data_IF_360454232430
#
_entry.id   IF_360454232430
#
_cell.length_a   1.000
_cell.length_b   1.000
_cell.length_c   1.000
_cell.angle_alpha   90.00
_cell.angle_beta   90.00
_cell.angle_gamma   90.00
#
_symmetry.space_group_name_H-M   'P 1'
#
loop_
_entity.id
_entity.type
_entity.pdbx_description
1 polymer ?
#
# COMPACT_ATOMS: atom_id res chain seq x y z
N UNK A 1 56.90 43.66 -35.98
CA UNK A 1 56.13 44.90 -34.96
C UNK A 1 55.13 43.96 -35.23
N UNK A 2 54.82 42.93 -34.17
CA UNK A 2 54.20 41.90 -34.21
C UNK A 2 52.41 41.89 -33.66
N UNK A 3 51.59 41.53 -33.92
CA UNK A 3 50.48 40.61 -33.47
C UNK A 3 50.48 40.23 -31.96
N UNK A 4 49.61 41.15 -31.83
CA UNK A 4 48.75 39.95 -30.81
C UNK A 4 47.29 40.17 -29.54
N UNK A 5 46.85 39.11 -30.80
CA UNK A 5 45.61 38.95 -30.04
C UNK A 5 44.63 39.08 -29.03
N UNK A 6 43.91 40.02 -29.01
CA UNK A 6 42.41 40.28 -28.39
C UNK A 6 41.49 38.74 -28.76
N UNK A 7 41.75 37.90 -27.45
CA UNK A 7 40.40 36.73 -27.51
C UNK A 7 40.50 36.87 -26.08
N UNK A 8 39.59 36.63 -25.73
CA UNK A 8 38.39 36.33 -24.78
C UNK A 8 37.12 36.83 -24.30
N UNK A 9 35.93 36.54 -24.90
CA UNK A 9 34.71 36.72 -24.54
C UNK A 9 33.95 34.64 -24.51
N UNK A 10 33.86 34.69 -23.22
CA UNK A 10 32.71 33.47 -23.28
C UNK A 10 33.23 32.37 -22.07
N UNK A 11 33.25 33.01 -21.16
CA UNK A 11 33.28 31.96 -19.36
C UNK A 11 31.96 32.54 -18.56
N UNK A 12 31.37 33.21 -18.99
CA UNK A 12 30.23 33.38 -17.72
C UNK A 12 28.92 33.11 -17.93
N UNK A 13 28.35 32.25 -18.95
CA UNK A 13 27.17 32.15 -19.43
C UNK A 13 26.78 30.74 -19.32
N UNK A 14 27.78 29.76 -18.59
CA UNK A 14 27.54 28.28 -18.63
C UNK A 14 27.06 28.21 -17.66
N UNK A 15 27.05 29.23 -16.41
CA UNK A 15 26.60 28.18 -14.90
C UNK A 15 25.51 28.53 -14.61
N UNK A 16 24.49 28.88 -15.31
CA UNK A 16 22.81 29.50 -15.02
C UNK A 16 21.76 28.11 -16.05
N UNK A 17 22.54 27.47 -16.90
CA UNK A 17 21.14 26.11 -17.41
C UNK A 17 21.79 24.85 -16.73
N UNK A 18 22.15 24.45 -15.90
CA UNK A 18 22.89 23.67 -15.14
C UNK A 18 21.55 23.22 -13.97
N UNK A 19 21.01 24.24 -13.11
CA UNK A 19 20.76 23.70 -11.90
C UNK A 19 19.04 23.48 -12.41
N UNK A 20 18.48 23.56 -13.31
CA UNK A 20 17.24 23.89 -13.41
C UNK A 20 16.45 22.03 -14.38
N UNK A 21 17.72 21.81 -15.01
CA UNK A 21 17.56 20.72 -15.56
C UNK A 21 17.96 19.09 -14.44
N UNK A 22 18.67 19.63 -13.97
CA UNK A 22 18.95 18.42 -12.54
C UNK A 22 17.49 18.55 -11.84
N UNK A 23 17.27 19.83 -10.97
CA UNK A 23 16.03 19.67 -10.15
C UNK A 23 14.91 19.21 -11.15
N UNK A 24 14.84 19.07 -12.33
CA UNK A 24 13.74 18.61 -13.38
C UNK A 24 13.61 17.00 -13.65
N UNK A 25 15.14 16.91 -13.79
CA UNK A 25 15.65 15.15 -13.48
C UNK A 25 15.54 14.59 -12.46
N UNK A 26 16.24 15.59 -11.05
CA UNK A 26 15.82 14.84 -9.62
C UNK A 26 14.01 14.80 -9.54
N UNK A 27 12.89 15.72 -9.49
CA UNK A 27 11.76 15.91 -10.02
C UNK A 27 11.18 14.33 -10.32
N UNK A 28 11.77 14.66 -11.93
CA UNK A 28 11.02 13.45 -12.62
C UNK A 28 11.31 11.73 -12.01
N UNK A 29 12.84 11.79 -11.29
CA UNK A 29 13.50 10.35 -10.90
C UNK A 29 12.84 10.39 -9.41
N UNK A 30 12.33 11.52 -8.93
CA UNK A 30 11.14 11.12 -7.30
C UNK A 30 10.19 10.77 -7.88
N UNK A 31 9.76 11.17 -8.86
CA UNK A 31 8.29 10.91 -9.12
C UNK A 31 8.39 9.35 -9.71
N UNK A 32 9.41 9.34 -10.54
CA UNK A 32 8.86 7.92 -10.67
C UNK A 32 9.18 7.18 -9.74
N UNK A 33 10.28 7.67 -8.73
CA UNK A 33 10.97 6.75 -7.69
C UNK A 33 9.87 6.55 -6.97
N UNK A 34 8.84 7.62 -6.11
CA UNK A 34 8.05 7.33 -5.89
C UNK A 34 6.69 6.57 -6.08
N UNK A 35 6.41 6.49 -7.20
CA UNK A 35 5.94 5.63 -7.38
C UNK A 35 6.13 4.36 -7.38
N UNK A 36 7.39 3.70 -7.87
CA UNK A 36 7.83 2.44 -7.71
C UNK A 36 7.98 2.41 -6.47
N UNK A 37 8.70 3.01 -5.49
CA UNK A 37 8.89 2.67 -4.43
C UNK A 37 7.58 2.55 -3.38
N UNK A 38 6.21 2.79 -3.82
CA UNK A 38 4.83 2.97 -3.71
C UNK A 38 4.48 1.61 -3.94
N UNK A 39 4.31 0.85 -4.91
CA UNK A 39 4.33 -0.38 -5.43
C UNK A 39 5.32 -1.14 -4.98
N UNK A 40 6.87 -1.20 -4.74
CA UNK A 40 7.64 -2.10 -4.19
C UNK A 40 7.30 -1.82 -2.79
N UNK A 41 6.83 -1.31 -1.52
CA UNK A 41 6.62 -1.43 0.03
C UNK A 41 5.47 -2.02 0.04
N UNK A 42 3.73 -1.12 -0.90
CA UNK A 42 2.94 -1.95 -0.74
C UNK A 42 2.29 -2.93 -1.31
N UNK A 43 2.90 -2.87 -2.75
CA UNK A 43 3.05 -3.92 -3.52
C UNK A 43 3.60 -5.23 -3.11
N UNK A 44 2.80 -6.60 -4.11
CA UNK A 44 3.83 -7.79 -3.60
C UNK A 44 5.18 -8.04 -3.87
N UNK A 45 6.29 -7.42 -3.41
CA UNK A 45 7.51 -7.44 -3.53
C UNK A 45 7.99 -7.87 -2.26
N UNK A 46 7.38 -7.55 -1.05
CA UNK A 46 7.66 -7.91 0.24
C UNK A 46 8.73 -7.48 1.23
N UNK A 47 9.17 -7.65 1.72
CA UNK A 47 10.47 -7.15 2.36
C UNK A 47 11.88 -6.54 2.23
N UNK A 48 11.97 -7.12 0.48
CA UNK A 48 12.85 -6.60 -0.10
C UNK A 48 12.43 -5.00 -0.42
N UNK A 49 11.13 -5.05 -0.70
CA UNK A 49 11.11 -3.78 -1.49
C UNK A 49 11.07 -2.31 -0.61
N UNK A 50 10.91 -2.37 0.67
CA UNK A 50 11.37 -1.42 2.03
C UNK A 50 12.75 -1.29 1.76
N UNK A 51 13.46 -1.89 1.61
CA UNK A 51 14.82 -1.70 1.60
C UNK A 51 15.64 -1.21 0.20
N UNK A 52 14.90 -1.98 -0.31
CA UNK A 52 15.09 -1.00 -1.99
C UNK A 52 14.97 0.57 -2.70
N UNK A 53 13.56 0.42 -1.83
CA UNK A 53 12.80 1.71 -1.88
C UNK A 53 13.44 2.76 -1.17
N UNK A 54 14.18 2.89 0.25
CA UNK A 54 15.27 3.31 0.57
C UNK A 54 16.80 3.34 0.11
N UNK A 55 16.48 2.86 -1.02
CA UNK A 55 18.01 2.92 -1.19
C UNK A 55 18.65 4.40 -1.66
N UNK A 56 17.65 5.40 -1.70
CA UNK A 56 17.73 6.79 -1.80
C UNK A 56 16.98 7.84 -1.49
N UNK A 57 17.86 9.17 -1.02
CA UNK A 57 17.34 9.90 0.28
C UNK A 57 15.75 9.92 -0.60
N UNK A 58 15.49 10.34 -1.57
CA UNK A 58 14.00 10.87 -2.14
C UNK A 58 13.26 9.29 -1.69
N UNK A 59 13.81 8.24 -2.13
CA UNK A 59 12.53 6.94 -2.05
C UNK A 59 12.95 6.75 -0.25
N UNK A 60 13.36 7.22 0.78
CA UNK A 60 13.11 7.22 2.36
C UNK A 60 11.57 7.82 2.48
N UNK A 61 11.36 9.00 2.14
CA UNK A 61 10.05 9.61 2.17
C UNK A 61 9.23 8.79 1.57
N UNK A 62 9.12 8.95 0.42
CA UNK A 62 7.77 8.00 -0.32
C UNK A 62 7.74 6.53 0.69
N UNK A 63 8.72 6.34 1.45
CA UNK A 63 8.74 4.89 1.86
C UNK A 63 7.66 5.08 3.11
N UNK A 64 8.00 6.11 4.05
CA UNK A 64 7.45 6.70 5.21
C UNK A 64 6.24 7.52 4.95
N UNK A 65 5.77 8.00 3.69
CA UNK A 65 4.45 7.99 3.33
C UNK A 65 3.78 6.67 2.94
N UNK A 66 4.34 5.87 2.26
CA UNK A 66 3.83 4.15 2.24
C UNK A 66 3.05 3.75 3.75
N UNK A 67 4.47 3.91 4.63
CA UNK A 67 4.04 3.08 5.88
C UNK A 67 3.17 4.17 6.65
N UNK A 68 3.20 5.40 6.75
CA UNK A 68 1.79 5.93 7.63
C UNK A 68 0.64 6.11 6.82
N UNK A 69 0.61 5.63 5.21
CA UNK A 69 -0.75 5.21 4.58
C UNK A 69 -0.94 4.15 5.30
N UNK A 70 -0.16 2.78 5.02
CA UNK A 70 -0.50 1.58 5.39
C UNK A 70 -1.29 1.46 6.66
N UNK A 71 -0.28 2.58 7.78
CA UNK A 71 -0.40 2.30 8.99
C UNK A 71 -1.90 3.18 9.76
N UNK A 72 -2.76 3.63 8.99
CA UNK A 72 -3.56 4.36 8.96
C UNK A 72 -4.38 3.91 8.59
N UNK A 73 -6.14 4.05 9.24
CA UNK A 73 -7.29 3.51 8.85
C UNK A 73 -7.59 4.68 7.63
N UNK A 74 -8.37 4.12 7.09
CA UNK A 74 -9.14 4.78 5.86
C UNK A 74 -9.42 5.60 5.77
N UNK A 75 -10.44 6.27 6.92
CA UNK A 75 -10.94 7.25 6.98
C UNK A 75 -10.06 8.45 7.06
N UNK A 76 -8.80 8.03 7.69
CA UNK A 76 -7.84 8.90 8.22
C UNK A 76 -6.85 8.82 7.08
N UNK A 77 -5.91 8.28 6.22
CA UNK A 77 -5.67 8.49 5.06
C UNK A 77 -6.38 9.61 4.29
N UNK A 78 -7.53 9.83 3.93
CA UNK A 78 -8.53 10.31 3.22
C UNK A 78 -8.15 11.56 3.72
N UNK A 79 -8.13 12.11 4.91
CA UNK A 79 -8.48 13.12 5.60
C UNK A 79 -7.02 14.33 5.80
N UNK A 80 -5.67 12.88 6.30
CA UNK A 80 -4.29 13.56 5.69
C UNK A 80 -3.73 13.61 4.39
N UNK A 81 -4.72 13.62 3.22
CA UNK A 81 -4.39 13.38 1.92
C UNK A 81 -3.53 12.24 1.42
N UNK A 82 -3.31 11.37 2.61
CA UNK A 82 -2.49 10.29 2.36
C UNK A 82 -2.74 8.92 1.63
N UNK A 83 -4.32 9.18 0.87
CA UNK A 83 -4.90 7.86 0.21
C UNK A 83 -4.27 8.21 -1.17
N UNK A 84 -3.66 7.19 -1.69
CA UNK A 84 -3.23 6.86 -3.16
C UNK A 84 -3.96 5.19 -4.00
N UNK A 85 -4.10 5.44 -5.05
CA UNK A 85 -3.94 4.06 -5.67
C UNK A 85 -2.98 3.05 -5.33
N UNK A 86 -2.08 2.93 -4.77
CA UNK A 86 -1.27 2.52 -4.35
C UNK A 86 -1.84 1.76 -2.99
N UNK A 87 -1.71 2.74 -1.85
CA UNK A 87 -2.45 2.33 -0.75
C UNK A 87 -4.31 1.91 -0.84
N UNK A 88 -4.72 2.24 -1.43
CA UNK A 88 -6.11 1.42 -1.72
C UNK A 88 -5.79 -0.03 -2.15
N UNK A 89 -5.08 0.04 -3.03
CA UNK A 89 -4.43 -1.70 -3.86
C UNK A 89 -4.06 -2.26 -2.48
N UNK A 90 -3.13 -1.96 -1.57
CA UNK A 90 -2.47 -2.46 -0.43
C UNK A 90 -3.31 -2.91 0.24
N UNK A 91 -4.17 -2.03 1.18
CA UNK A 91 -4.66 -2.01 2.20
C UNK A 91 -6.56 -2.10 2.21
N UNK A 92 -6.69 -2.00 1.05
CA UNK A 92 -8.16 -1.56 1.07
C UNK A 92 -8.62 0.09 1.48
N UNK A 93 -10.00 0.22 1.66
CA UNK A 93 -10.62 1.36 1.84
C UNK A 93 -11.88 1.12 2.50
N UNK A 94 -12.00 0.88 3.70
CA UNK A 94 -13.67 0.38 4.39
C UNK A 94 -14.28 1.58 5.24
N UNK A 95 -15.57 1.95 5.41
CA UNK A 95 -16.16 2.77 6.08
C UNK A 95 -17.00 2.01 6.95
N UNK A 96 -17.02 2.36 8.35
CA UNK A 96 -18.39 1.80 9.02
C UNK A 96 -19.51 2.60 8.67
N UNK A 97 -20.83 1.45 8.26
CA UNK A 97 -22.13 2.45 8.26
C UNK A 97 -22.79 2.71 9.32
N UNK A 98 -21.90 2.59 10.59
CA UNK A 98 -22.91 2.68 11.84
C UNK A 98 -23.09 4.29 11.65
N UNK A 99 -24.11 4.16 12.69
CA UNK A 99 -25.07 5.80 12.68
C UNK A 99 -23.93 6.84 13.79
N UNK A 100 -23.34 6.15 14.89
CA UNK A 100 -22.90 6.99 15.64
C UNK A 100 -21.22 6.95 15.39
N UNK A 101 -21.20 6.76 13.97
CA UNK A 101 -19.42 7.01 13.23
C UNK A 101 -19.10 8.75 12.75
N UNK A 102 -19.45 9.71 13.31
CA UNK A 102 -19.89 11.19 12.90
C UNK A 102 -18.36 11.32 11.56
N UNK A 103 -17.20 10.59 12.14
CA UNK A 103 -15.90 11.19 11.27
C UNK A 103 -16.21 10.34 10.05
N UNK A 104 -16.58 8.70 10.02
CA UNK A 104 -16.75 8.28 8.98
C UNK A 104 -18.03 8.49 7.97
N UNK A 105 -19.14 9.35 8.49
CA UNK A 105 -19.59 10.37 8.10
C UNK A 105 -19.53 11.48 7.10
N UNK A 106 -18.65 12.42 7.70
CA UNK A 106 -17.84 13.41 7.12
C UNK A 106 -16.90 12.90 6.44
N UNK A 107 -16.11 11.89 6.50
CA UNK A 107 -15.54 11.30 5.03
C UNK A 107 -16.11 10.73 3.73
N UNK A 108 -16.94 10.18 4.19
CA UNK A 108 -18.43 9.44 3.10
C UNK A 108 -18.68 10.67 2.39
N UNK A 109 -19.02 12.16 3.03
CA UNK A 109 -18.96 13.20 1.75
C UNK A 109 -17.82 13.59 1.27
N UNK A 110 -17.04 13.17 1.17
CA UNK A 110 -15.92 13.66 0.30
C UNK A 110 -15.30 12.41 -0.70
N UNK A 111 -15.70 11.53 -0.45
CA UNK A 111 -15.91 10.50 -1.63
C UNK A 111 -16.56 10.02 -2.68
N UNK A 112 -16.15 9.43 -3.63
CA UNK A 112 -17.04 9.17 -4.92
C UNK A 112 -17.79 7.93 -3.79
N UNK A 113 -18.73 7.41 -5.04
CA UNK A 113 -19.99 5.90 -4.55
C UNK A 113 -19.54 5.11 -4.10
N UNK A 114 -19.74 4.25 -2.97
CA UNK A 114 -19.33 3.12 -2.56
C UNK A 114 -18.88 2.05 -3.96
N UNK A 115 -17.89 1.19 -4.15
CA UNK A 115 -17.89 -0.04 -4.99
C UNK A 115 -18.65 -1.31 -4.44
N UNK A 116 -18.67 -1.73 -2.95
CA UNK A 116 -18.80 -2.40 -2.56
C UNK A 116 -20.06 -2.45 -1.09
N UNK A 117 -20.11 -3.38 -0.24
CA UNK A 117 -20.52 -3.20 0.93
C UNK A 117 -19.95 -4.76 1.80
N UNK A 118 -19.37 -4.55 2.58
CA UNK A 118 -19.32 -5.75 3.65
C UNK A 118 -19.71 -6.00 4.63
N UNK A 119 -20.49 -7.14 5.02
CA UNK A 119 -20.75 -8.08 6.24
C UNK A 119 -20.25 -8.49 6.81
N UNK A 120 -19.56 -8.51 8.41
CA UNK A 120 -19.46 -9.57 9.34
C UNK A 120 -20.14 -10.35 9.66
N UNK A 121 -19.65 -11.70 8.78
CA UNK A 121 -20.53 -12.77 9.80
C UNK A 121 -20.22 -13.47 11.42
N UNK A 122 -20.73 -12.26 12.37
CA UNK A 122 -19.81 -12.04 13.54
C UNK A 122 -21.10 -13.70 14.09
N UNK A 123 -20.79 -14.38 14.49
CA UNK A 123 -21.50 -15.75 14.66
C UNK A 123 -22.06 -16.01 16.02
N UNK A 124 -23.17 -15.40 16.37
CA UNK A 124 -23.47 -15.32 17.82
C UNK A 124 -23.87 -16.69 18.86
N UNK A 125 -23.32 -17.65 17.83
CA UNK A 125 -23.41 -18.96 18.76
C UNK A 125 -22.45 -19.84 19.14
N UNK A 126 -21.34 -19.13 19.42
CA UNK A 126 -20.25 -19.88 20.45
C UNK A 126 -20.05 -19.21 21.69
N UNK A 127 -21.43 -20.19 22.08
CA UNK A 127 -21.83 -20.30 23.63
C UNK A 127 -20.36 -19.65 24.72
N UNK A 128 -20.49 -18.68 25.34
CA UNK A 128 -19.98 -18.40 26.53
C UNK A 128 -20.58 -17.75 27.03
N UNK A 129 -21.46 -18.12 28.38
CA UNK A 129 -22.18 -17.39 29.61
C UNK A 129 -21.58 -16.64 30.14
N UNK A 130 -21.34 -15.53 30.14
CA UNK A 130 -21.28 -14.92 31.76
C UNK A 130 -21.11 -13.24 31.28
N UNK A 131 -22.38 -12.73 31.69
CA UNK A 131 -23.11 -11.31 31.45
C UNK A 131 -21.31 -10.25 31.87
N UNK A 132 -20.86 -9.82 31.16
CA UNK A 132 -20.73 -8.33 31.28
C UNK A 132 -21.84 -7.63 30.34
N UNK A 133 -22.56 -6.02 31.03
CA UNK A 133 -23.12 -5.52 30.11
C UNK A 133 -23.03 -4.29 28.66
N UNK A 134 -23.62 -4.99 27.70
CA UNK A 134 -24.08 -3.65 26.41
C UNK A 134 -22.88 -2.93 26.50
N UNK A 135 -21.57 -2.90 25.67
CA UNK A 135 -21.07 -1.71 25.13
C UNK A 135 -20.25 -2.19 24.13
N UNK A 136 -20.50 -2.89 22.85
CA UNK A 136 -20.14 -2.18 21.36
C UNK A 136 -21.18 -3.05 20.67
N UNK A 137 -22.17 -2.07 20.17
CA UNK A 137 -22.83 -2.99 18.60
C UNK A 137 -21.52 -2.80 17.50
N UNK A 138 -20.76 -3.93 17.48
CA UNK A 138 -19.91 -4.58 16.49
C UNK A 138 -20.92 -4.10 15.02
N UNK A 139 -20.34 -2.59 14.41
CA UNK A 139 -20.95 -2.49 13.37
C UNK A 139 -20.71 -3.54 12.34
N UNK A 140 -21.89 -4.09 11.76
CA UNK A 140 -21.93 -5.33 11.58
C UNK A 140 -21.21 -4.80 9.74
N UNK A 141 -21.75 -3.33 9.11
CA UNK A 141 -22.01 -3.33 7.81
C UNK A 141 -20.77 -2.29 7.51
N UNK A 142 -20.07 -2.11 6.98
CA UNK A 142 -18.96 -1.35 5.74
C UNK A 142 -19.30 -1.05 4.76
N UNK A 143 -18.84 0.06 4.42
CA UNK A 143 -19.33 0.75 3.01
C UNK A 143 -17.25 0.36 2.31
N UNK A 144 -17.50 -0.42 0.96
CA UNK A 144 -16.22 -0.30 0.51
C UNK A 144 -15.88 0.68 -0.81
N UNK A 145 -14.68 1.72 -0.53
CA UNK A 145 -14.34 2.70 -1.64
C UNK A 145 -13.24 2.16 -2.43
N UNK A 146 -12.50 1.07 -1.86
CA UNK A 146 -11.36 0.17 -2.68
C UNK A 146 -11.17 -0.91 -2.09
N UNK A 147 -11.26 -1.93 -3.22
CA UNK A 147 -10.95 -3.16 -2.37
C UNK A 147 -9.05 -3.13 -2.54
N UNK A 148 -8.71 -4.38 -2.09
CA UNK A 148 -7.84 -4.91 -1.99
C UNK A 148 -7.06 -5.47 -2.59
N UNK A 149 -6.09 -6.03 -3.17
CA UNK A 149 -5.48 -6.65 -4.19
C UNK A 149 -5.96 -8.39 -4.24
N UNK A 150 -5.89 -8.50 -2.53
CA UNK A 150 -6.69 -10.00 -3.40
C UNK A 150 -7.93 -9.80 -3.11
N UNK A 151 -8.56 -9.09 -2.63
CA UNK A 151 -10.09 -8.91 -2.78
C UNK A 151 -10.80 -8.41 -4.44
N UNK A 152 -9.72 -8.19 -5.09
CA UNK A 152 -10.16 -7.72 -6.07
C UNK A 152 -9.90 -8.36 -7.51
N UNK A 153 -8.77 -9.07 -7.24
CA UNK A 153 -8.55 -10.34 -7.69
C UNK A 153 -9.63 -11.46 -7.53
N UNK A 154 -9.99 -11.83 -6.90
CA UNK A 154 -11.10 -12.82 -6.41
C UNK A 154 -12.69 -11.89 -7.15
N UNK A 155 -12.53 -10.81 -6.76
CA UNK A 155 -13.98 -10.53 -7.62
C UNK A 155 -13.75 -10.47 -8.82
N UNK A 156 -12.68 -9.92 -9.58
CA UNK A 156 -12.53 -10.06 -11.46
C UNK A 156 -12.95 -10.94 -11.75
N UNK A 157 -12.31 -12.60 -11.46
CA UNK A 157 -12.71 -13.77 -11.72
C UNK A 157 -14.20 -14.35 -11.31
N UNK A 158 -14.92 -13.24 -11.12
CA UNK A 158 -16.49 -13.71 -10.82
C UNK A 158 -17.37 -12.93 -12.04
N UNK A 159 -18.13 -13.64 -12.45
CA UNK A 159 -19.05 -13.12 -13.67
C UNK A 159 -20.26 -12.39 -12.65
N UNK A 160 -20.75 -11.25 -12.96
CA UNK A 160 -22.01 -10.18 -12.64
C UNK A 160 -22.87 -10.96 -12.88
N UNK A 161 -23.95 -10.69 -11.79
CA UNK A 161 -25.16 -11.03 -12.00
C UNK A 161 -25.89 -9.87 -12.84
N UNK A 162 -26.30 -9.89 -14.21
CA UNK A 162 -27.39 -9.09 -14.79
C UNK A 162 -28.29 -8.50 -14.42
N UNK A 163 -29.20 -7.45 -14.73
CA UNK A 163 -30.29 -7.25 -13.77
C UNK A 163 -31.34 -8.18 -14.52
N UNK A 164 -32.07 -8.68 -13.94
CA UNK A 164 -33.38 -9.51 -14.10
C UNK A 164 -33.28 -11.13 -14.60
N UNK A 165 -31.60 -11.15 -14.50
CA UNK A 165 -31.31 -12.54 -14.02
C UNK A 165 -31.42 -13.31 -12.81
N UNK A 166 -31.41 -14.60 -12.44
CA UNK A 166 -31.04 -15.15 -11.02
C UNK A 166 -30.26 -14.52 -10.48
N UNK A 167 -30.19 -14.42 -9.39
CA UNK A 167 -29.05 -13.94 -8.14
C UNK A 167 -28.24 -15.22 -8.33
N UNK A 168 -27.12 -15.16 -8.59
CA UNK A 168 -25.48 -15.62 -8.37
C UNK A 168 -25.46 -15.42 -7.22
N UNK A 169 -25.26 -16.69 -6.18
CA UNK A 169 -24.00 -16.32 -4.84
C UNK A 169 -22.97 -17.15 -4.88
N UNK A 170 -21.91 -16.42 -4.96
CA UNK A 170 -20.28 -17.44 -4.74
C UNK A 170 -20.20 -17.24 -3.40
N UNK A 171 -19.68 -18.67 -2.95
CA UNK A 171 -19.50 -18.93 -1.31
C UNK A 171 -17.51 -19.11 -1.27
N UNK A 172 -16.89 -18.51 -0.82
CA UNK A 172 -15.69 -18.28 -0.81
C UNK A 172 -14.81 -19.33 -0.25
N UNK A 173 -14.35 -20.75 -1.08
CA UNK A 173 -14.20 -22.07 -0.17
C UNK A 173 -12.75 -22.24 -0.18
N UNK A 174 -11.78 -22.18 1.15
CA UNK A 174 -10.82 -21.74 1.52
C UNK A 174 -10.12 -23.43 0.95
N UNK A 175 -9.39 -23.56 0.58
CA UNK A 175 -8.03 -24.61 -0.17
C UNK A 175 -7.05 -24.52 0.59
N UNK A 176 -6.65 -25.14 1.72
CA UNK A 176 -5.38 -25.48 2.72
C UNK A 176 -4.13 -25.18 1.50
N UNK A 177 -4.09 -23.66 1.07
CA UNK A 177 -2.82 -23.64 -0.09
C UNK A 177 -1.89 -23.01 0.98
N UNK A 178 -0.67 -23.37 1.04
CA UNK A 178 0.46 -22.43 1.48
C UNK A 178 0.47 -21.17 0.39
N UNK A 179 1.00 -20.25 1.51
CA UNK A 179 1.09 -18.73 0.42
C UNK A 179 2.36 -19.17 -0.12
N UNK A 180 2.13 -18.53 -1.60
CA UNK A 180 3.70 -19.16 -2.27
C UNK A 180 4.57 -17.68 -1.88
N UNK A 181 5.62 -18.01 -1.22
CA UNK A 181 6.50 -17.31 -0.55
C UNK A 181 7.35 -17.41 -1.49
N UNK A 182 7.76 -16.40 -1.97
CA UNK A 182 8.97 -15.79 -3.23
C UNK A 182 10.23 -15.85 -2.77
N UNK A 183 10.77 -16.62 -1.79
CA UNK A 183 12.01 -16.75 -1.10
C UNK A 183 13.55 -16.62 -1.82
N UNK A 184 13.31 -17.18 -2.90
CA UNK A 184 14.52 -16.38 -4.27
C UNK A 184 14.84 -15.41 -4.14
N UNK A 185 13.70 -14.86 -4.68
CA UNK A 185 13.31 -13.36 -5.14
C UNK A 185 13.73 -12.59 -4.19
N UNK A 186 13.15 -12.47 -2.63
CA UNK A 186 13.36 -11.78 -1.66
C UNK A 186 14.94 -11.94 -1.26
N UNK A 187 15.60 -12.90 -1.27
CA UNK A 187 16.54 -13.56 -0.67
C UNK A 187 17.86 -12.72 -1.04
N UNK A 188 17.72 -12.77 -2.74
CA UNK A 188 18.78 -12.17 -3.92
C UNK A 188 18.74 -10.46 -4.22
N UNK A 189 17.59 -10.00 -3.68
CA UNK A 189 16.70 -8.83 -3.47
C UNK A 189 17.62 -8.51 -2.49
N UNK A 190 17.77 -9.04 -1.08
CA UNK A 190 18.33 -8.22 0.03
C UNK A 190 19.67 -8.87 0.01
N UNK A 191 20.30 -9.60 -0.77
CA UNK A 191 21.88 -9.95 -0.49
C UNK A 191 21.98 -8.85 -1.73
N UNK A 192 21.38 -8.41 -2.69
CA UNK A 192 22.35 -7.29 -3.99
C UNK A 192 22.04 -6.14 -2.92
N UNK A 193 21.43 -5.73 -2.22
CA UNK A 193 20.82 -4.62 -1.53
C UNK A 193 21.85 -4.16 -0.55
N UNK A 194 23.02 -4.95 0.04
CA UNK A 194 24.47 -4.91 0.74
C UNK A 194 25.26 -4.35 -0.39
N UNK A 195 24.74 -4.11 -1.43
CA UNK A 195 25.90 -3.34 -2.00
C UNK A 195 26.11 -1.86 -1.97
N UNK A 196 25.35 -1.45 -1.18
CA UNK A 196 25.21 0.10 -0.68
C UNK A 196 25.68 -0.29 0.41
N UNK A 197 26.34 -0.97 1.66
CA UNK A 197 27.35 -0.45 2.77
C UNK A 197 28.48 -0.60 1.56
N UNK A 198 29.03 -1.00 0.44
CA UNK A 198 30.05 -0.84 -0.29
C UNK A 198 30.42 1.12 -0.04
N UNK A 199 29.10 1.47 -0.78
CA UNK A 199 28.85 3.09 -1.36
C UNK A 199 29.12 3.70 0.64
N UNK A 200 28.20 3.46 1.39
CA UNK A 200 28.47 3.61 2.88
C UNK A 200 29.94 4.19 3.29
N UNK A 201 30.35 2.87 3.18
CA UNK A 201 32.29 2.88 3.65
C UNK A 201 33.04 3.71 2.91
N UNK A 202 32.72 3.29 1.29
CA UNK A 202 33.64 4.49 0.51
C UNK A 202 32.99 6.25 0.96
N UNK A 203 32.26 6.35 1.30
CA UNK A 203 32.08 7.80 1.53
C UNK A 203 32.27 8.09 3.37
N UNK A 204 32.50 7.25 3.99
CA UNK A 204 33.14 7.46 5.37
C UNK A 204 34.65 7.17 5.39
N UNK A 205 35.10 6.68 4.29
CA UNK A 205 36.76 6.16 4.06
C UNK A 205 37.18 7.56 3.81
N UNK A 206 36.35 8.20 2.78
CA UNK A 206 37.03 9.68 2.16
C UNK A 206 36.43 11.14 2.41
N UNK A 207 35.95 10.76 3.49
CA UNK A 207 36.04 12.19 4.56
C UNK A 207 34.80 12.72 4.67
N UNK A 208 33.65 11.77 4.01
CA UNK A 208 32.24 12.31 3.84
C UNK A 208 31.77 11.84 5.13
N UNK A 209 31.75 11.78 5.87
CA UNK A 209 30.78 11.21 7.58
C UNK A 209 29.71 11.61 7.22
N UNK A 210 29.21 12.61 7.19
CA UNK A 210 27.94 13.37 7.30
C UNK A 210 26.99 12.64 6.46
N UNK A 211 27.54 12.84 4.89
CA UNK A 211 26.74 11.90 3.78
C UNK A 211 26.94 10.26 4.04
N UNK A 212 28.47 9.64 4.69
CA UNK A 212 28.10 8.23 4.99
C UNK A 212 26.87 8.34 6.15
N UNK A 213 26.72 8.69 7.10
CA UNK A 213 25.50 8.67 8.25
C UNK A 213 24.70 9.03 7.85
N UNK A 214 24.16 9.91 6.46
CA UNK A 214 23.10 10.43 6.30
C UNK A 214 22.12 9.11 5.81
N UNK A 215 23.22 8.89 4.56
CA UNK A 215 22.83 7.70 3.71
C UNK A 215 22.70 6.07 4.45
N UNK A 216 23.60 6.10 5.75
CA UNK A 216 23.80 5.00 6.13
C UNK A 216 22.73 4.58 7.36
N UNK A 217 22.38 5.67 8.21
CA UNK A 217 21.33 4.85 9.50
C UNK A 217 20.04 4.79 8.30
N UNK A 218 19.28 5.48 7.54
CA UNK A 218 18.40 4.92 6.70
C UNK A 218 18.19 3.49 6.49
N UNK A 219 19.47 3.35 5.57
CA UNK A 219 19.61 2.11 4.95
C UNK A 219 19.65 1.08 5.60
N UNK A 220 20.22 1.30 6.74
CA UNK A 220 20.63 0.24 8.59
C UNK A 220 18.94 -0.27 8.68
N UNK A 221 18.46 1.16 9.12
CA UNK A 221 16.79 0.87 9.99
C UNK A 221 15.90 -0.01 8.61
N UNK A 222 16.34 0.26 7.71
CA UNK A 222 15.24 -0.08 6.67
C UNK A 222 15.68 -1.97 6.18
N UNK A 223 16.76 -1.83 5.96
CA UNK A 223 17.67 -3.19 6.06
C UNK A 223 17.20 -3.93 7.31
N UNK A 224 17.03 -3.50 8.45
CA UNK A 224 16.88 -4.63 9.60
C UNK A 224 15.39 -5.00 9.83
N UNK A 225 14.58 -3.66 9.44
CA UNK A 225 13.08 -3.96 9.05
C UNK A 225 12.66 -4.63 8.03
N UNK A 226 13.31 -4.62 6.80
CA UNK A 226 13.07 -5.85 5.94
C UNK A 226 13.34 -7.20 6.30
N UNK A 227 14.78 -7.63 7.18
CA UNK A 227 14.93 -8.73 7.33
C UNK A 227 13.92 -9.23 8.31
N UNK A 228 13.63 -8.42 9.46
CA UNK A 228 12.57 -8.96 10.48
C UNK A 228 10.88 -8.97 9.54
N UNK A 229 10.68 -8.43 8.56
CA UNK A 229 9.80 -8.80 7.79
C UNK A 229 9.73 -9.99 6.76
N UNK A 230 11.04 -10.73 6.43
CA UNK A 230 11.30 -11.60 5.94
C UNK A 230 10.96 -13.02 7.24
N UNK A 231 11.59 -12.26 8.26
CA UNK A 231 11.26 -13.51 8.86
C UNK A 231 9.87 -13.91 9.32
N UNK A 232 9.30 -13.33 9.50
CA UNK A 232 7.44 -12.68 10.01
C UNK A 232 6.64 -13.30 8.68
N UNK A 233 7.35 -13.16 7.90
CA UNK A 233 6.00 -13.34 6.69
C UNK A 233 6.99 -15.16 6.35
N UNK A 234 8.34 -15.62 6.23
CA UNK A 234 8.54 -17.04 6.64
C UNK A 234 7.71 -17.87 7.54
N UNK A 235 7.94 -17.10 8.74
CA UNK A 235 7.18 -17.67 9.99
C UNK A 235 5.51 -18.08 9.19
N UNK A 236 4.94 -16.80 8.77
CA UNK A 236 3.62 -16.97 8.22
C UNK A 236 2.97 -18.18 7.20
N UNK A 237 4.12 -17.93 6.36
CA UNK A 237 4.20 -18.83 5.18
C UNK A 237 4.17 -20.28 5.70
N UNK A 238 4.26 -21.02 6.69
CA UNK A 238 4.86 -22.12 7.39
C UNK A 238 3.36 -22.32 8.37
N UNK A 239 2.53 -21.29 8.85
CA UNK A 239 0.92 -21.82 9.14
C UNK A 239 0.04 -21.84 8.30
N UNK A 240 -0.90 -22.95 8.37
CA UNK A 240 -1.81 -23.08 6.93
C UNK A 240 -2.97 -21.95 7.47
N UNK A 241 -3.26 -20.80 6.45
CA UNK A 241 -3.86 -19.73 6.69
C UNK A 241 -5.39 -19.86 6.75
N UNK A 242 -5.31 -19.95 8.21
CA UNK A 242 -6.97 -20.20 8.70
C UNK A 242 -6.98 -18.22 8.96
N UNK A 243 -7.50 -18.43 7.63
CA UNK A 243 -8.37 -17.42 6.88
C UNK A 243 -10.13 -18.00 7.44
N UNK A 244 -10.38 -16.45 8.83
CA UNK A 244 -11.58 -16.98 9.13
C UNK A 244 -12.54 -16.23 7.94
N UNK A 245 -12.67 -16.60 7.09
CA UNK A 245 -14.22 -16.37 6.24
C UNK A 245 -15.36 -15.81 6.84
N UNK A 246 -15.17 -14.50 7.52
CA UNK A 246 -16.36 -14.34 8.23
C UNK A 246 -17.31 -12.92 7.78
N UNK A 247 -16.77 -12.95 6.21
CA UNK A 247 -17.01 -11.78 5.50
C UNK A 247 -17.96 -11.45 4.09
N UNK A 248 -19.24 -11.54 4.35
CA UNK A 248 -19.83 -11.70 3.51
C UNK A 248 -19.65 -10.09 1.78
N UNK A 249 -19.17 -10.23 1.38
CA UNK A 249 -19.03 -9.00 0.56
C UNK A 249 -20.16 -9.02 -0.93
N UNK A 250 -20.36 -7.63 -1.17
CA UNK A 250 -21.60 -7.61 -2.07
C UNK A 250 -20.22 -6.47 -3.09
N UNK A 251 -20.42 -6.75 -4.07
CA UNK A 251 -19.33 -5.58 -4.80
C UNK A 251 -20.11 -5.56 -6.43
N UNK A 252 -20.54 -4.44 -6.93
CA UNK A 252 -20.97 -3.61 -8.12
C UNK A 252 -21.70 -2.30 -8.16
N UNK A 253 -22.23 -1.92 -8.96
CA UNK A 253 -23.30 -0.33 -8.78
C UNK A 253 -24.42 -0.46 -7.73
N UNK A 254 -23.80 -0.21 -6.83
CA UNK A 254 -24.66 -0.10 -5.71
C UNK A 254 -25.99 0.61 -5.83
N UNK A 255 -27.25 0.68 -5.56
CA UNK A 255 -28.52 1.57 -5.10
C UNK A 255 -28.20 2.82 -4.58
N UNK A 256 -28.07 3.49 -5.39
CA UNK A 256 -28.35 4.90 -4.61
C UNK A 256 -29.78 5.38 -4.50
N UNK A 257 -30.56 6.48 -3.55
CA UNK A 257 -31.28 7.39 -3.76
C UNK A 257 -31.54 8.26 -5.27
N UNK A 258 -30.56 8.11 -6.25
CA UNK A 258 -30.37 9.17 -7.46
C UNK A 258 -29.70 8.03 -8.50
N UNK A 259 -29.55 6.84 -8.51
CA UNK A 259 -29.41 5.89 -9.14
C UNK A 259 -29.86 4.51 -9.24
N UNK A 260 -30.46 4.09 -9.88
CA UNK A 260 -30.83 2.66 -9.58
C UNK A 260 -29.63 1.56 -9.33
N UNK A 261 -29.66 0.50 -8.77
CA UNK A 261 -28.98 -0.64 -8.80
C UNK A 261 -28.33 -1.53 -10.55
N UNK A 262 -27.04 -1.42 -10.57
CA UNK A 262 -26.29 -2.22 -11.33
C UNK A 262 -26.15 -3.62 -11.35
N UNK A 263 -24.95 -4.32 -12.26
CA UNK A 263 -24.60 -5.49 -12.18
C UNK A 263 -23.69 -6.02 -10.89
N UNK A 264 -23.91 -6.77 -10.31
CA UNK A 264 -23.41 -7.28 -8.95
C UNK A 264 -22.69 -8.09 -9.05
N UNK A 265 -21.99 -8.86 -8.06
CA UNK A 265 -21.46 -10.03 -7.70
C UNK A 265 -21.52 -9.62 -6.17
N UNK A 266 -22.00 -11.13 -5.85
CA UNK A 266 -22.04 -11.56 -4.42
C UNK A 266 -21.06 -12.51 -3.87
N UNK A 267 -20.50 -12.81 -2.37
CA UNK A 267 -19.41 -13.39 -2.31
C UNK A 267 -19.50 -13.36 -0.55
N UNK A 268 -19.75 -14.72 -0.47
CA UNK A 268 -19.81 -15.37 0.73
C UNK A 268 -19.29 -15.75 1.53
N UNK A 269 -18.56 -15.22 2.55
CA UNK A 269 -16.93 -16.01 3.63
C UNK A 269 -16.28 -15.63 2.98
N UNK A 270 -15.81 -14.28 2.38
CA UNK A 270 -14.94 -13.67 1.65
C UNK A 270 -14.13 -13.42 3.24
N UNK A 271 -12.63 -13.44 2.62
CA UNK A 271 -11.37 -12.56 3.83
C UNK A 271 -11.59 -11.45 3.99
N UNK A 272 -11.13 -10.58 5.10
CA UNK A 272 -11.21 -9.13 5.46
C UNK A 272 -10.45 -8.52 4.11
N UNK A 273 -11.15 -7.15 3.58
CA UNK A 273 -10.41 -6.21 3.03
C UNK A 273 -9.44 -5.03 3.65
#
# INVERSE_FOLDING_TARGET
MNDSDSCYPSIKKAASLLPNGLVEIAALTTLIGSSTAGDLILGNRGAAGIVWGTITAFGTSSVIKACASAASPGWLRQMLGLRTTHSDRAVGMDLSLAPTSRVSQRVRGMLENAIGVSCSSDDPDQMSIKRLPKLKEHNTYCDIYAFDRSTSIMLEELSATLHGEALTVYTHHQVKLFPPHKLFFQTTALLLSLLKAIEIYVFLKHGGLVIGLLSGIPFSFSFGVGLWVEVMDFIASRRPLEVDGHFDLISGVLPTTKQPGGPRKIVLGATNN
#
